data_IF_871048599002
#
_entry.id   IF_871048599002
#
_cell.length_a   1.000
_cell.length_b   1.000
_cell.length_c   1.000
_cell.angle_alpha   90.00
_cell.angle_beta   90.00
_cell.angle_gamma   90.00
#
_symmetry.space_group_name_H-M   'P 1'
#
loop_
_entity.id
_entity.type
_entity.pdbx_description
1 polymer ?
#
# COMPACT_ATOMS: atom_id res chain seq x y z
N UNK A 1 43.66 5.13 55.54
CA UNK A 1 42.16 5.18 55.31
C UNK A 1 42.20 4.13 54.17
N UNK A 2 41.18 2.75 54.72
CA UNK A 2 40.81 2.39 53.40
C UNK A 2 39.71 2.78 52.84
N UNK A 3 39.36 2.92 51.30
CA UNK A 3 38.03 3.80 50.51
C UNK A 3 37.51 2.05 50.27
N UNK A 4 36.67 2.43 51.00
CA UNK A 4 35.65 0.65 50.30
C UNK A 4 34.72 0.66 49.43
N UNK A 5 35.43 -0.34 48.60
CA UNK A 5 35.17 -0.23 46.93
C UNK A 5 33.50 -0.60 47.09
N UNK A 6 33.18 -0.59 47.58
CA UNK A 6 31.36 -0.90 47.29
C UNK A 6 30.37 -0.13 47.30
N UNK A 7 31.26 1.19 48.16
CA UNK A 7 29.72 2.39 47.79
C UNK A 7 29.58 3.15 46.48
N UNK A 8 30.49 3.39 45.22
CA UNK A 8 30.10 3.57 44.25
C UNK A 8 28.91 2.78 43.24
N UNK A 9 29.34 1.73 43.66
CA UNK A 9 28.19 1.08 43.13
C UNK A 9 26.79 0.69 43.66
N UNK A 10 26.74 1.14 45.42
CA UNK A 10 25.15 1.21 45.88
C UNK A 10 24.42 2.40 45.25
N UNK A 11 25.66 3.85 44.96
CA UNK A 11 25.25 5.16 44.21
C UNK A 11 24.83 4.87 43.15
N UNK A 12 25.28 4.73 42.55
CA UNK A 12 24.87 4.49 40.93
C UNK A 12 23.68 3.20 40.59
N UNK A 13 23.36 2.36 41.31
CA UNK A 13 21.84 1.56 41.15
C UNK A 13 21.06 2.29 42.10
N UNK A 14 21.18 3.17 43.23
CA UNK A 14 20.09 4.10 43.87
C UNK A 14 19.82 4.87 43.09
N UNK A 15 20.80 5.69 42.04
CA UNK A 15 20.88 6.66 40.89
C UNK A 15 19.82 6.05 39.83
N UNK A 16 20.59 5.21 39.74
CA UNK A 16 19.44 4.33 38.62
C UNK A 16 17.85 4.24 38.87
N UNK A 17 17.68 3.39 39.62
CA UNK A 17 16.18 3.45 40.57
C UNK A 17 15.65 4.69 40.73
N UNK A 18 16.53 5.81 41.01
CA UNK A 18 15.72 6.93 41.12
C UNK A 18 15.30 7.28 39.89
N UNK A 19 15.95 7.39 38.99
CA UNK A 19 16.07 8.00 37.36
C UNK A 19 14.69 6.58 36.62
N UNK A 20 14.58 5.36 37.07
CA UNK A 20 13.50 5.20 36.89
C UNK A 20 12.33 5.22 37.11
N UNK A 21 12.14 6.04 38.43
CA UNK A 21 10.93 6.36 39.33
C UNK A 21 10.67 7.78 38.90
N UNK A 22 11.63 8.32 38.10
CA UNK A 22 11.50 9.73 37.59
C UNK A 22 11.11 9.99 36.24
N UNK A 23 11.17 8.66 35.84
CA UNK A 23 10.93 8.33 33.99
C UNK A 23 9.18 8.42 34.04
N UNK A 24 8.79 9.74 33.71
CA UNK A 24 7.14 9.34 33.56
C UNK A 24 6.38 8.30 32.59
N UNK A 25 5.55 7.46 33.62
CA UNK A 25 4.86 6.17 32.84
C UNK A 25 4.38 6.66 31.78
N UNK A 26 4.83 7.05 30.74
CA UNK A 26 4.52 7.27 29.29
C UNK A 26 4.90 6.05 28.58
N UNK A 27 5.34 4.57 29.01
CA UNK A 27 5.20 3.39 28.29
C UNK A 27 4.01 2.50 28.72
N UNK A 28 2.69 3.16 28.74
CA UNK A 28 1.11 2.26 28.95
C UNK A 28 0.29 2.72 28.36
N UNK A 29 0.11 3.43 27.48
CA UNK A 29 -0.45 4.15 26.49
C UNK A 29 0.02 4.42 25.18
N UNK A 30 -0.09 3.53 24.18
CA UNK A 30 0.59 3.28 23.36
C UNK A 30 -0.26 4.72 21.69
N UNK A 31 -1.20 4.98 22.49
CA UNK A 31 -1.68 6.59 21.88
C UNK A 31 -2.54 7.08 23.34
N UNK A 32 -2.49 7.69 23.83
CA UNK A 32 -3.26 8.22 24.66
C UNK A 32 -4.66 9.14 23.39
N UNK A 33 -5.59 9.02 23.89
CA UNK A 33 -6.32 9.97 23.28
C UNK A 33 -6.31 11.16 22.92
N UNK A 34 -6.48 11.71 21.77
CA UNK A 34 -6.12 13.47 22.07
C UNK A 34 -7.56 13.82 22.77
N UNK A 35 -7.26 14.84 23.24
CA UNK A 35 -8.03 15.84 24.28
C UNK A 35 -8.66 16.55 23.12
N UNK A 36 -10.35 16.27 22.72
CA UNK A 36 -10.96 17.38 21.76
C UNK A 36 -11.82 18.18 22.53
N UNK A 37 -12.16 19.31 22.47
CA UNK A 37 -12.79 20.30 23.01
C UNK A 37 -13.78 20.63 21.96
N UNK A 38 -13.68 20.63 20.70
CA UNK A 38 -14.75 21.33 19.54
C UNK A 38 -14.34 20.06 18.63
N UNK A 39 -15.46 20.08 17.62
CA UNK A 39 -15.56 19.27 16.45
C UNK A 39 -16.35 20.35 15.33
N UNK A 40 -15.42 19.91 14.29
CA UNK A 40 -15.47 20.79 12.74
C UNK A 40 -15.66 20.20 12.28
N UNK A 41 -16.79 20.36 11.06
CA UNK A 41 -17.01 19.95 9.92
C UNK A 41 -17.10 20.80 8.80
N UNK A 42 -15.99 19.98 7.58
CA UNK A 42 -15.86 20.63 5.98
C UNK A 42 -15.92 20.00 5.14
N UNK A 43 -16.77 20.31 4.51
CA UNK A 43 -17.41 20.08 3.48
C UNK A 43 -19.11 19.43 3.18
N UNK A 44 -19.43 20.25 3.85
CA UNK A 44 -20.77 20.26 4.24
C UNK A 44 -21.67 21.25 3.65
N UNK A 45 -22.51 21.05 2.52
CA UNK A 45 -23.48 21.66 1.88
C UNK A 45 -24.72 21.76 1.59
N UNK A 46 -25.15 20.53 1.90
CA UNK A 46 -26.20 20.07 2.27
C UNK A 46 -27.34 20.16 3.38
N UNK A 47 -26.38 20.16 4.87
CA UNK A 47 -26.63 20.66 6.19
C UNK A 47 -26.34 21.96 6.36
N UNK A 48 -26.80 22.85 6.71
CA UNK A 48 -26.06 24.00 7.38
C UNK A 48 -25.67 23.74 8.62
N UNK A 49 -24.13 24.26 8.44
CA UNK A 49 -23.32 24.34 9.57
C UNK A 49 -23.66 24.48 11.19
N UNK A 50 -24.75 25.36 11.29
CA UNK A 50 -25.34 25.97 12.54
C UNK A 50 -26.33 25.04 12.73
N UNK A 51 -26.64 23.79 11.88
CA UNK A 51 -27.60 22.73 12.38
C UNK A 51 -26.77 21.28 13.28
N UNK A 52 -25.60 21.39 13.13
CA UNK A 52 -24.20 20.57 13.00
C UNK A 52 -23.28 21.07 14.40
N UNK A 53 -22.77 22.52 13.92
CA UNK A 53 -22.23 22.50 15.33
C UNK A 53 -22.71 22.34 16.66
N UNK A 54 -24.08 22.64 16.78
CA UNK A 54 -25.26 22.15 17.58
C UNK A 54 -25.12 20.69 18.17
N UNK A 55 -25.27 20.22 16.97
CA UNK A 55 -25.53 18.69 16.97
C UNK A 55 -24.09 17.98 17.93
N UNK A 56 -23.25 18.35 17.63
CA UNK A 56 -21.73 17.48 18.11
C UNK A 56 -21.11 19.02 18.91
N UNK A 57 -21.51 19.21 19.87
CA UNK A 57 -21.34 19.87 20.95
C UNK A 57 -20.33 18.85 21.76
N UNK A 58 -19.09 19.05 22.11
CA UNK A 58 -18.29 17.96 23.37
C UNK A 58 -18.59 18.44 24.60
N UNK A 59 -19.53 19.75 24.62
CA UNK A 59 -19.34 20.38 26.14
C UNK A 59 -17.97 20.74 26.73
N UNK A 60 -17.16 20.31 27.85
CA UNK A 60 -16.64 20.43 28.33
C UNK A 60 -15.16 19.25 27.84
N UNK A 61 -15.64 19.22 26.21
CA UNK A 61 -14.24 18.17 25.16
C UNK A 61 -14.00 16.74 26.07
N UNK A 62 -13.84 15.54 25.81
CA UNK A 62 -13.84 14.33 25.08
C UNK A 62 -12.69 14.15 24.95
N UNK A 63 -12.11 13.04 25.69
CA UNK A 63 -10.81 11.92 25.15
C UNK A 63 -11.08 11.48 23.90
N UNK A 64 -10.54 11.60 22.71
CA UNK A 64 -10.75 10.83 21.58
C UNK A 64 -9.95 9.79 21.47
N UNK A 65 -10.71 8.45 21.46
CA UNK A 65 -10.01 7.57 21.08
C UNK A 65 -10.44 6.96 19.47
N UNK A 66 -9.80 6.42 18.65
CA UNK A 66 -10.16 5.80 17.38
C UNK A 66 -11.70 4.96 17.46
N UNK A 67 -12.10 4.16 18.41
CA UNK A 67 -13.63 4.04 18.46
C UNK A 67 -14.53 5.62 18.52
N UNK A 68 -14.02 6.10 19.36
CA UNK A 68 -15.11 7.75 19.30
C UNK A 68 -15.50 8.30 18.48
N UNK A 69 -14.13 8.17 17.31
CA UNK A 69 -14.19 9.15 16.49
C UNK A 69 -14.75 8.52 15.50
N UNK A 70 -15.04 7.04 15.09
CA UNK A 70 -15.79 6.18 14.39
C UNK A 70 -17.35 6.24 14.83
N UNK A 71 -17.51 6.47 15.84
CA UNK A 71 -18.76 6.75 16.45
C UNK A 71 -19.79 8.42 16.34
N UNK A 72 -18.77 8.88 16.38
CA UNK A 72 -19.16 10.80 16.19
C UNK A 72 -19.44 10.66 14.60
N UNK A 73 -18.11 10.37 13.38
CA UNK A 73 -18.40 9.61 11.94
C UNK A 73 -20.08 9.33 11.74
N UNK A 74 -20.40 7.78 12.36
CA UNK A 74 -20.87 7.42 12.58
C UNK A 74 -22.40 7.97 12.49
N UNK A 75 -22.39 8.98 13.69
CA UNK A 75 -23.57 10.02 13.97
C UNK A 75 -24.05 10.53 13.10
N UNK A 76 -22.64 11.62 12.95
CA UNK A 76 -22.41 12.18 11.50
C UNK A 76 -23.62 11.79 10.14
N UNK A 77 -23.15 10.62 10.06
CA UNK A 77 -23.89 9.76 8.90
C UNK A 77 -25.47 9.58 9.13
N UNK A 78 -25.27 9.35 10.40
CA UNK A 78 -26.73 8.82 11.05
C UNK A 78 -27.75 10.14 10.65
N UNK A 79 -27.54 11.07 11.01
CA UNK A 79 -27.82 12.54 10.76
C UNK A 79 -28.26 13.23 9.70
N UNK A 80 -26.78 12.59 8.49
CA UNK A 80 -27.51 12.79 7.30
C UNK A 80 -28.75 12.09 6.76
N UNK A 81 -28.52 10.54 7.05
CA UNK A 81 -29.46 10.18 6.87
C UNK A 81 -30.88 10.48 7.40
N UNK A 82 -31.18 11.03 8.44
CA UNK A 82 -32.42 11.45 9.49
C UNK A 82 -32.96 12.28 7.90
N UNK A 83 -31.70 13.74 7.70
CA UNK A 83 -32.14 14.58 6.63
C UNK A 83 -32.78 13.64 5.06
N UNK A 84 -32.46 12.35 4.84
CA UNK A 84 -32.66 11.47 3.66
C UNK A 84 -31.46 12.02 2.56
N UNK A 85 -30.44 11.97 2.58
CA UNK A 85 -29.10 12.05 2.30
C UNK A 85 -28.46 10.79 2.64
N UNK A 86 -28.73 10.21 1.28
CA UNK A 86 -27.94 8.76 1.70
C UNK A 86 -26.40 8.42 1.77
N UNK A 87 -26.09 8.91 0.59
CA UNK A 87 -24.48 8.78 -0.46
C UNK A 87 -23.50 9.65 0.49
N UNK A 88 -23.91 10.14 1.65
CA UNK A 88 -22.53 11.19 1.87
C UNK A 88 -21.25 10.07 2.67
N UNK A 89 -20.26 10.09 2.24
CA UNK A 89 -19.19 9.49 3.38
C UNK A 89 -18.31 10.58 3.86
N UNK A 90 -17.85 10.15 5.03
CA UNK A 90 -17.38 11.38 6.19
C UNK A 90 -16.60 10.17 6.64
N UNK A 91 -15.52 11.05 6.73
CA UNK A 91 -14.16 10.86 7.76
C UNK A 91 -13.48 11.49 8.72
N UNK A 92 -12.94 11.30 9.57
CA UNK A 92 -12.31 11.81 10.17
C UNK A 92 -10.85 11.99 10.40
N UNK A 93 -10.28 13.06 10.43
CA UNK A 93 -9.04 13.36 10.28
C UNK A 93 -8.06 13.32 11.69
N UNK A 94 -7.17 12.60 12.00
CA UNK A 94 -6.66 12.15 13.22
C UNK A 94 -5.24 13.52 13.62
N UNK A 95 -5.67 14.87 12.99
CA UNK A 95 -4.61 15.69 13.25
C UNK A 95 -5.84 16.78 13.80
N UNK A 96 -6.03 16.72 15.55
CA UNK A 96 -5.94 17.53 16.52
C UNK A 96 -5.51 18.73 16.41
N UNK A 97 -5.72 20.27 16.15
CA UNK A 97 -4.94 21.54 16.31
C UNK A 97 -5.99 22.17 17.35
N UNK A 98 -5.00 22.62 18.29
CA UNK A 98 -5.53 23.35 19.42
C UNK A 98 -7.06 22.60 20.32
N UNK A 99 -6.67 21.28 20.44
CA UNK A 99 -7.78 20.89 20.76
C UNK A 99 -9.41 20.52 20.04
N UNK A 100 -9.16 20.82 18.57
CA UNK A 100 -10.29 21.18 17.34
C UNK A 100 -9.90 19.71 16.45
N UNK A 101 -10.74 18.98 16.34
CA UNK A 101 -11.05 17.98 15.63
C UNK A 101 -11.50 18.18 14.39
N UNK A 102 -11.27 17.80 13.36
CA UNK A 102 -11.93 18.18 11.81
C UNK A 102 -12.49 16.87 11.51
N UNK A 103 -13.42 16.86 10.80
CA UNK A 103 -14.04 16.09 10.11
C UNK A 103 -14.75 16.72 8.52
N UNK A 104 -13.65 15.41 7.65
CA UNK A 104 -13.99 15.73 6.47
C UNK A 104 -15.43 14.73 5.47
N UNK A 105 -16.27 16.12 5.18
CA UNK A 105 -17.43 15.05 4.23
C UNK A 105 -17.32 15.30 2.85
N UNK A 106 -17.95 14.11 2.09
CA UNK A 106 -17.80 13.90 0.79
C UNK A 106 -19.37 14.14 0.41
N UNK A 107 -20.05 14.91 -0.46
CA UNK A 107 -21.56 14.85 -0.51
C UNK A 107 -21.51 14.38 -2.09
N UNK A 108 -20.61 14.45 -2.60
CA UNK A 108 -19.93 13.85 -4.01
C UNK A 108 -21.04 13.05 -4.65
N UNK A 109 -21.22 11.84 -4.09
CA UNK A 109 -22.20 10.76 -4.45
C UNK A 109 -23.31 11.14 -4.18
N UNK A 110 -23.96 11.84 -3.09
CA UNK A 110 -25.23 12.49 -3.05
C UNK A 110 -25.77 13.20 -4.49
N UNK A 111 -24.57 14.08 -4.58
CA UNK A 111 -25.14 14.92 -5.68
C UNK A 111 -25.24 14.19 -7.00
N UNK A 112 -24.05 13.09 -7.12
CA UNK A 112 -24.66 12.31 -8.45
C UNK A 112 -25.78 11.77 -8.09
N UNK A 113 -25.82 10.57 -7.48
CA UNK A 113 -26.72 9.97 -7.11
C UNK A 113 -28.31 9.89 -6.65
N UNK A 114 -28.07 11.12 -5.69
CA UNK A 114 -29.31 11.40 -4.42
C UNK A 114 -30.17 12.32 -5.31
N UNK A 115 -30.95 13.14 -3.75
CA UNK A 115 -31.91 13.72 -3.81
C UNK A 115 -31.24 14.76 -4.47
N UNK A 116 -30.36 15.89 -3.70
CA UNK A 116 -29.73 17.27 -4.71
C UNK A 116 -30.24 17.15 -6.41
N UNK A 117 -29.56 16.07 -6.71
CA UNK A 117 -29.64 16.20 -8.37
C UNK A 117 -31.09 15.90 -8.90
N UNK A 118 -31.84 15.23 -8.46
CA UNK A 118 -33.29 15.08 -8.71
C UNK A 118 -34.19 15.86 -8.69
N UNK A 119 -34.11 17.13 -7.66
CA UNK A 119 -34.57 18.39 -6.85
C UNK A 119 -34.02 19.38 -7.81
N UNK A 120 -32.62 19.17 -8.30
CA UNK A 120 -32.10 20.47 -9.32
C UNK A 120 -32.84 19.97 -10.96
N UNK A 121 -32.83 18.34 -11.21
CA UNK A 121 -33.62 18.39 -12.57
C UNK A 121 -35.09 18.51 -12.68
N UNK A 122 -35.73 18.56 -11.45
CA UNK A 122 -37.41 18.79 -11.25
C UNK A 122 -37.33 20.35 -11.42
N UNK A 123 -36.67 21.48 -11.20
CA UNK A 123 -36.83 22.01 -10.98
C UNK A 123 -35.75 23.10 -12.36
N UNK A 124 -35.48 22.47 -12.95
CA UNK A 124 -35.22 22.88 -14.51
C UNK A 124 -36.01 22.34 -15.17
N UNK A 125 -36.54 21.60 -15.23
CA UNK A 125 -37.93 21.34 -16.46
C UNK A 125 -38.90 22.36 -15.71
N UNK A 126 -39.50 22.47 -14.63
CA UNK A 126 -40.39 23.25 -14.10
C UNK A 126 -40.28 24.57 -14.70
N UNK A 127 -38.33 24.91 -14.97
CA UNK A 127 -38.43 26.35 -14.95
C UNK A 127 -38.48 26.36 -16.62
N UNK A 128 -38.11 25.54 -17.48
CA UNK A 128 -37.92 25.77 -19.19
C UNK A 128 -39.26 25.60 -19.28
N UNK A 129 -40.51 24.69 -18.74
CA UNK A 129 -41.56 24.45 -19.20
C UNK A 129 -42.73 25.70 -19.02
N UNK A 130 -42.36 26.82 -18.19
CA UNK A 130 -42.91 27.44 -17.41
C UNK A 130 -44.16 26.93 -15.92
N UNK A 131 -43.96 25.56 -15.89
CA UNK A 131 -45.04 25.01 -15.24
C UNK A 131 -44.58 24.91 -13.20
N UNK A 132 -45.71 24.99 -12.90
CA UNK A 132 -45.83 24.98 -11.42
C UNK A 132 -46.14 23.92 -10.73
N UNK A 133 -45.38 23.37 -10.02
CA UNK A 133 -45.65 21.63 -9.69
C UNK A 133 -46.09 22.13 -8.38
N UNK A 134 -47.58 21.37 -8.26
CA UNK A 134 -47.80 20.79 -6.31
C UNK A 134 -46.79 20.01 -5.79
N UNK A 135 -46.66 20.31 -4.34
CA UNK A 135 -45.53 19.61 -3.50
C UNK A 135 -45.81 18.34 -3.29
N UNK A 136 -46.44 17.73 -3.08
CA UNK A 136 -46.96 16.07 -3.76
C UNK A 136 -46.81 15.83 -4.65
N UNK A 137 -46.68 16.04 -5.97
CA UNK A 137 -45.92 16.02 -7.48
C UNK A 137 -44.90 15.97 -7.22
N UNK A 138 -44.40 16.83 -7.29
CA UNK A 138 -42.83 17.56 -7.58
C UNK A 138 -42.22 16.34 -6.50
N UNK A 139 -42.14 16.02 -4.87
CA UNK A 139 -42.02 14.82 -3.91
C UNK A 139 -41.90 13.55 -5.16
N UNK A 140 -43.04 12.79 -5.49
CA UNK A 140 -43.32 11.83 -6.07
C UNK A 140 -42.37 11.81 -7.65
N UNK A 141 -42.33 13.11 -8.35
CA UNK A 141 -41.10 13.10 -9.27
C UNK A 141 -39.71 12.51 -8.97
N UNK A 142 -39.30 13.26 -7.75
CA UNK A 142 -38.23 13.69 -7.34
C UNK A 142 -38.09 11.65 -6.83
N UNK A 143 -38.69 10.91 -6.11
CA UNK A 143 -38.24 9.90 -5.55
C UNK A 143 -38.19 8.68 -6.98
N UNK A 144 -39.13 9.31 -7.53
CA UNK A 144 -38.58 8.66 -9.30
C UNK A 144 -37.57 8.42 -9.73
N UNK A 145 -37.13 9.86 -9.97
CA UNK A 145 -36.67 10.07 -10.29
C UNK A 145 -34.70 9.11 -9.76
N UNK A 146 -34.97 9.27 -8.10
CA UNK A 146 -34.01 9.00 -7.10
C UNK A 146 -33.31 7.11 -7.58
N UNK A 147 -34.80 6.73 -7.34
CA UNK A 147 -34.89 5.42 -7.73
C UNK A 147 -34.22 4.73 -9.45
N UNK A 148 -34.37 5.64 -10.56
CA UNK A 148 -33.74 5.77 -11.86
C UNK A 148 -32.39 5.55 -11.51
N UNK A 149 -31.82 6.77 -10.61
CA UNK A 149 -30.46 6.95 -10.13
C UNK A 149 -30.01 6.02 -9.60
N UNK A 150 -30.24 5.16 -8.45
CA UNK A 150 -30.06 4.27 -7.96
C UNK A 150 -29.50 2.94 -8.83
N UNK A 151 -30.67 2.79 -9.73
CA UNK A 151 -30.33 1.82 -10.60
C UNK A 151 -29.20 1.79 -11.31
N UNK A 152 -29.45 2.63 -12.23
CA UNK A 152 -28.07 3.36 -12.85
C UNK A 152 -26.39 3.29 -12.09
N UNK A 153 -26.50 3.68 -11.03
CA UNK A 153 -24.97 4.00 -9.96
C UNK A 153 -25.03 2.08 -10.03
N UNK A 154 -26.06 0.85 -9.73
CA UNK A 154 -25.95 -0.45 -9.92
C UNK A 154 -25.44 -1.16 -11.13
N UNK A 155 -25.56 -0.48 -12.28
CA UNK A 155 -25.10 -0.62 -13.12
C UNK A 155 -23.83 -0.54 -13.55
N UNK A 156 -23.61 0.96 -13.57
CA UNK A 156 -21.65 1.71 -13.84
C UNK A 156 -21.18 0.78 -12.68
N UNK A 157 -21.67 0.44 -11.70
CA UNK A 157 -20.97 -0.50 -10.22
C UNK A 157 -20.29 -1.70 -11.10
N UNK A 158 -21.24 -2.84 -11.84
CA UNK A 158 -21.00 -3.55 -12.62
C UNK A 158 -20.19 -3.86 -13.41
N UNK A 159 -20.47 -2.85 -14.27
CA UNK A 159 -19.28 -2.18 -15.67
C UNK A 159 -18.18 -1.97 -15.12
N UNK A 160 -17.64 -0.95 -14.08
CA UNK A 160 -16.94 -0.80 -13.46
C UNK A 160 -15.71 -1.88 -13.38
N UNK A 161 -16.98 -2.55 -12.43
CA UNK A 161 -16.19 -4.02 -11.68
C UNK A 161 -15.32 -5.16 -13.01
N UNK A 162 -16.07 -4.63 -14.23
CA UNK A 162 -16.09 -5.79 -15.26
C UNK A 162 -14.57 -5.20 -16.16
N UNK A 163 -14.61 -3.90 -16.20
CA UNK A 163 -13.78 -3.69 -17.31
C UNK A 163 -12.10 -3.30 -15.75
N UNK A 164 -11.92 -3.39 -15.08
CA UNK A 164 -11.34 -3.04 -13.69
C UNK A 164 -10.42 -4.78 -13.54
N UNK A 165 -11.74 -5.89 -13.85
CA UNK A 165 -11.07 -7.06 -13.90
C UNK A 165 -10.54 -7.22 -15.20
N UNK A 166 -10.70 -6.95 -16.55
CA UNK A 166 -10.36 -6.94 -18.01
C UNK A 166 -9.25 -6.09 -17.99
N UNK A 167 -9.24 -5.29 -17.52
CA UNK A 167 -7.89 -4.33 -17.38
C UNK A 167 -6.54 -5.38 -16.49
N UNK A 168 -6.83 -5.65 -15.35
CA UNK A 168 -5.90 -6.34 -14.58
C UNK A 168 -5.02 -7.95 -15.43
N UNK A 169 -6.01 -8.72 -16.35
CA UNK A 169 -6.08 -9.46 -16.61
C UNK A 169 -4.89 -9.07 -18.10
N UNK A 170 -5.30 -7.92 -18.49
CA UNK A 170 -4.61 -7.78 -19.68
C UNK A 170 -3.00 -7.57 -19.23
N UNK A 171 -3.33 -6.75 -18.13
CA UNK A 171 -1.69 -6.33 -17.81
C UNK A 171 -0.63 -7.64 -17.02
N UNK A 172 -1.85 -8.64 -16.54
CA UNK A 172 -0.96 -9.41 -16.30
C UNK A 172 -0.43 -10.83 -17.65
N UNK A 173 -0.81 -10.61 -18.45
CA UNK A 173 -1.02 -11.08 -19.79
C UNK A 173 -0.02 -10.39 -20.50
N UNK A 174 0.18 -9.38 -20.43
CA UNK A 174 1.75 -8.50 -20.89
C UNK A 174 2.76 -8.90 -20.39
N UNK A 175 2.49 -8.79 -19.20
CA UNK A 175 3.45 -9.04 -17.68
C UNK A 175 4.41 -10.35 -17.90
N UNK A 176 3.16 -11.39 -18.43
CA UNK A 176 3.71 -13.07 -18.20
C UNK A 176 4.74 -13.38 -19.85
N UNK A 177 3.75 -12.57 -20.91
CA UNK A 177 4.59 -12.52 -22.06
C UNK A 177 5.95 -11.62 -22.02
N UNK A 178 5.93 -10.87 -21.33
CA UNK A 178 7.37 -9.93 -21.53
C UNK A 178 8.35 -10.64 -20.63
N UNK A 179 7.73 -11.67 -19.46
CA UNK A 179 8.95 -12.55 -18.61
C UNK A 179 9.21 -13.55 -19.78
N UNK A 180 8.37 -14.37 -20.34
CA UNK A 180 8.84 -15.16 -21.07
C UNK A 180 9.68 -14.98 -22.07
N UNK A 181 9.48 -13.68 -23.10
CA UNK A 181 10.70 -13.37 -23.58
C UNK A 181 12.23 -12.72 -23.18
N UNK A 182 11.95 -12.35 -21.48
CA UNK A 182 13.10 -12.14 -21.03
C UNK A 182 13.98 -13.73 -20.48
N UNK A 183 12.90 -14.60 -20.21
CA UNK A 183 13.83 -16.31 -19.94
C UNK A 183 14.50 -16.56 -21.69
N UNK A 184 13.40 -16.24 -22.24
CA UNK A 184 14.48 -16.89 -23.51
C UNK A 184 15.74 -16.46 -24.06
N UNK A 185 15.61 -14.91 -23.59
CA UNK A 185 16.92 -13.88 -23.76
C UNK A 185 17.89 -14.46 -23.46
N UNK A 186 18.07 -14.84 -21.38
CA UNK A 186 18.63 -14.95 -20.85
C UNK A 186 19.41 -16.26 -21.00
N UNK A 187 18.21 -17.44 -21.48
CA UNK A 187 18.34 -18.26 -21.75
C UNK A 187 19.75 -18.86 -22.32
N UNK A 188 19.24 -17.71 -23.83
CA UNK A 188 19.95 -17.52 -25.26
C UNK A 188 21.94 -17.50 -24.45
N UNK A 189 21.51 -15.89 -24.08
CA UNK A 189 23.01 -15.84 -23.16
C UNK A 189 24.00 -16.69 -22.55
N UNK A 190 23.08 -17.57 -21.87
CA UNK A 190 23.54 -18.54 -21.12
C UNK A 190 24.51 -19.73 -22.14
N UNK A 191 23.62 -19.98 -22.76
CA UNK A 191 24.27 -20.94 -23.69
C UNK A 191 25.60 -20.55 -24.28
N UNK A 192 25.59 -19.43 -24.76
CA UNK A 192 26.34 -18.21 -25.79
C UNK A 192 27.73 -18.71 -24.86
N UNK A 193 27.40 -18.34 -23.37
CA UNK A 193 28.57 -18.24 -22.14
C UNK A 193 28.81 -19.74 -22.16
N UNK A 194 28.13 -20.55 -21.93
CA UNK A 194 28.76 -22.17 -21.87
C UNK A 194 29.91 -22.44 -23.21
N UNK A 195 29.56 -21.77 -24.22
CA UNK A 195 30.15 -22.26 -25.33
C UNK A 195 31.15 -21.77 -25.85
N UNK A 196 31.39 -20.15 -24.97
CA UNK A 196 32.72 -19.40 -24.96
C UNK A 196 33.39 -19.92 -23.43
N UNK A 197 33.28 -20.36 -22.99
CA UNK A 197 33.56 -21.10 -21.67
C UNK A 197 34.73 -22.30 -22.23
N UNK A 198 33.75 -23.30 -22.97
CA UNK A 198 34.20 -24.51 -23.35
C UNK A 198 35.61 -24.79 -24.38
N UNK A 199 35.58 -23.32 -25.05
CA UNK A 199 36.15 -23.32 -26.07
C UNK A 199 37.31 -22.22 -25.51
N UNK A 200 37.83 -21.68 -24.37
CA UNK A 200 38.94 -21.48 -23.43
C UNK A 200 39.17 -22.29 -23.18
N UNK A 201 38.76 -23.05 -22.32
CA UNK A 201 39.03 -24.52 -21.70
C UNK A 201 39.86 -25.41 -22.40
N UNK A 202 39.28 -25.73 -24.10
CA UNK A 202 39.74 -26.46 -24.56
C UNK A 202 41.15 -26.00 -25.78
N UNK A 203 41.01 -24.34 -25.56
CA UNK A 203 42.39 -23.88 -26.07
C UNK A 203 43.13 -23.87 -24.53
N UNK A 204 43.18 -23.57 -23.48
CA UNK A 204 43.92 -23.97 -22.77
C UNK A 204 44.93 -25.34 -22.17
N UNK A 205 43.70 -26.26 -22.12
CA UNK A 205 44.25 -27.75 -22.41
C UNK A 205 45.51 -28.05 -23.85
N UNK A 206 45.06 -27.15 -24.45
CA UNK A 206 45.57 -27.69 -26.22
C UNK A 206 47.20 -26.91 -25.59
N UNK A 207 46.96 -25.33 -24.54
CA UNK A 207 48.41 -24.85 -24.46
C UNK A 207 49.04 -25.26 -23.43
N UNK A 208 48.74 -25.72 -22.61
CA UNK A 208 49.27 -26.95 -21.55
C UNK A 208 50.00 -27.85 -21.96
N UNK A 209 49.46 -28.57 -23.15
CA UNK A 209 49.71 -29.84 -23.80
C UNK A 209 51.13 -29.81 -24.72
N UNK A 210 50.85 -28.74 -25.33
CA UNK A 210 52.06 -28.23 -26.05
C UNK A 210 53.39 -27.95 -25.49
N UNK A 211 52.73 -27.09 -24.47
CA UNK A 211 53.89 -26.54 -22.97
C UNK A 211 54.93 -27.86 -22.71
N UNK A 212 53.57 -29.36 -22.23
CA UNK A 212 54.48 -30.14 -22.28
C UNK A 212 54.99 -30.79 -22.67
N UNK A 213 54.53 -31.26 -23.58
CA UNK A 213 55.03 -32.07 -25.17
C UNK A 213 57.01 -30.62 -25.25
N UNK A 214 56.84 -30.05 -25.47
CA UNK A 214 58.33 -28.59 -25.32
C UNK A 214 59.18 -29.12 -24.04
N UNK A 215 58.58 -29.30 -22.55
CA UNK A 215 59.30 -29.35 -21.48
C UNK A 215 60.16 -31.09 -22.12
N UNK A 216 59.41 -32.10 -22.78
CA UNK A 216 59.66 -33.28 -22.61
C UNK A 216 60.56 -33.45 -23.50
N UNK A 217 60.32 -32.86 -25.06
CA UNK A 217 61.49 -32.25 -25.72
C UNK A 217 62.97 -31.80 -25.65
N UNK A 218 62.80 -31.16 -24.67
CA UNK A 218 63.96 -30.18 -24.06
C UNK A 218 64.67 -30.91 -22.85
N UNK A 219 64.19 -32.42 -22.71
CA UNK A 219 64.86 -33.27 -21.80
C UNK A 219 65.08 -33.01 -20.22
N UNK A 220 64.30 -32.71 -19.92
CA UNK A 220 64.14 -32.15 -18.48
C UNK A 220 63.16 -33.05 -17.94
N UNK A 221 64.15 -33.45 -16.68
CA UNK A 221 63.41 -34.70 -16.25
C UNK A 221 61.53 -34.16 -15.36
N UNK A 222 60.92 -35.23 -15.56
CA UNK A 222 59.71 -34.78 -14.65
C UNK A 222 59.82 -34.35 -13.33
N UNK A 223 59.39 -33.38 -13.20
CA UNK A 223 58.78 -32.78 -11.63
C UNK A 223 57.66 -33.42 -11.26
N UNK A 224 58.01 -34.33 -9.88
CA UNK A 224 56.61 -34.82 -9.46
C UNK A 224 55.44 -34.01 -9.60
N UNK A 225 54.69 -33.74 -10.02
CA UNK A 225 53.33 -33.38 -10.25
C UNK A 225 52.64 -33.51 -8.89
N UNK A 226 52.57 -33.06 -7.78
CA UNK A 226 51.69 -33.20 -6.23
C UNK A 226 50.19 -32.80 -7.31
N UNK A 227 50.07 -33.91 -7.57
CA UNK A 227 48.61 -33.90 -7.68
C UNK A 227 47.22 -33.30 -6.66
N UNK A 228 46.81 -32.41 -7.15
CA UNK A 228 45.68 -32.04 -6.47
C UNK A 228 44.54 -33.09 -6.75
N UNK A 229 43.83 -34.12 -6.49
CA UNK A 229 43.10 -35.02 -5.77
C UNK A 229 42.24 -34.25 -7.13
N UNK A 230 41.18 -35.07 -8.11
CA UNK A 230 40.49 -35.20 -8.64
C UNK A 230 39.28 -34.38 -8.17
N UNK A 231 39.14 -33.32 -8.99
CA UNK A 231 37.83 -32.65 -8.99
C UNK A 231 37.18 -33.31 -10.05
N UNK A 232 36.12 -34.82 -9.36
CA UNK A 232 34.97 -34.69 -10.22
C UNK A 232 34.14 -33.97 -10.32
N UNK A 233 34.12 -32.89 -11.01
CA UNK A 233 32.92 -31.91 -11.23
C UNK A 233 31.90 -32.69 -11.57
N UNK A 234 31.36 -33.18 -10.37
CA UNK A 234 29.81 -34.14 -10.85
C UNK A 234 29.33 -32.97 -11.87
N UNK A 235 29.04 -34.02 -12.72
CA UNK A 235 28.37 -32.64 -14.07
C UNK A 235 26.64 -32.98 -13.57
N UNK A 236 25.92 -32.93 -12.04
CA UNK A 236 24.88 -32.93 -11.61
C UNK A 236 24.60 -31.66 -10.56
N UNK A 237 25.39 -31.01 -10.93
CA UNK A 237 24.71 -29.63 -10.78
C UNK A 237 24.33 -28.60 -11.12
N UNK A 238 22.96 -29.01 -11.61
CA UNK A 238 22.17 -28.30 -12.72
C UNK A 238 20.83 -28.75 -12.88
N UNK A 239 20.45 -29.47 -11.46
CA UNK A 239 19.29 -29.60 -11.33
C UNK A 239 18.15 -28.55 -11.67
N UNK A 240 18.38 -26.91 -11.17
CA UNK A 240 18.14 -26.27 -10.74
C UNK A 240 17.98 -24.93 -11.45
N UNK A 241 18.19 -25.11 -12.80
CA UNK A 241 17.78 -24.20 -13.73
C UNK A 241 16.66 -23.23 -13.81
N UNK A 242 15.83 -23.91 -13.14
CA UNK A 242 14.56 -23.02 -13.23
C UNK A 242 14.58 -22.55 -11.75
N UNK A 243 15.14 -22.87 -10.62
CA UNK A 243 15.44 -21.56 -9.97
C UNK A 243 16.31 -20.69 -10.19
N UNK A 244 17.48 -20.97 -10.71
CA UNK A 244 18.43 -19.59 -11.00
C UNK A 244 18.03 -18.87 -11.87
N UNK A 245 17.05 -19.72 -13.05
CA UNK A 245 15.90 -18.67 -14.05
C UNK A 245 15.59 -17.46 -13.42
N UNK A 246 14.35 -18.25 -12.34
CA UNK A 246 13.64 -17.74 -10.83
C UNK A 246 14.41 -16.41 -10.54
N UNK A 247 15.78 -16.56 -9.97
CA UNK A 247 16.23 -15.41 -9.53
C UNK A 247 16.57 -14.46 -10.02
N UNK A 248 17.20 -14.60 -11.37
CA UNK A 248 17.96 -14.12 -12.77
C UNK A 248 17.08 -13.04 -12.76
N UNK A 249 15.16 -13.27 -12.96
CA UNK A 249 14.49 -12.82 -13.66
C UNK A 249 14.05 -11.92 -12.55
N UNK A 250 13.85 -12.30 -10.91
CA UNK A 250 13.21 -11.33 -9.77
C UNK A 250 14.42 -9.87 -9.54
N UNK A 251 15.68 -10.58 -9.99
CA UNK A 251 17.28 -9.22 -9.75
C UNK A 251 16.74 -8.73 -11.01
N UNK A 252 16.56 -8.72 -12.05
CA UNK A 252 16.54 -8.03 -13.84
C UNK A 252 14.69 -7.08 -13.61
N UNK A 253 14.38 -7.72 -12.94
CA UNK A 253 12.67 -6.59 -12.90
C UNK A 253 13.01 -6.10 -11.66
N UNK A 254 13.71 -5.72 -10.56
CA UNK A 254 14.31 -4.95 -9.71
C UNK A 254 15.23 -4.03 -10.35
N UNK A 255 16.16 -4.43 -11.13
CA UNK A 255 16.99 -3.08 -11.90
C UNK A 255 17.60 -3.53 -13.18
N UNK A 256 16.06 -2.97 -14.22
CA UNK A 256 16.46 -2.84 -15.97
C UNK A 256 17.36 -2.26 -16.03
N UNK A 257 18.54 -3.17 -16.60
CA UNK A 257 19.13 -2.57 -17.03
C UNK A 257 21.05 -2.00 -16.54
N UNK A 258 21.28 -2.74 -15.85
CA UNK A 258 22.59 -2.55 -15.42
C UNK A 258 23.52 -3.43 -15.57
#
# INVERSE_FOLDING_TARGET
MKTNPHQPKIFLSLLLLVLILILPQTALAKHPGQFVKKIRIIGNTLIDPYFIDDYLDLGNGLTMTPKMMDLVVSELKANYNFHGFLFVEAHSTLKVRNGVMTIKVDEKEEFRWGRPRAERAVLKQAFLHGVTLKDSRRQKIIETLVKGYQKQRAVEGIVAKYLVKEQRQRIEGIKSQKNALMREKIAGRIKEYQTIVMNLETQETRRVELMRNRVTAAGMEKIDDLTPDNLEIDSEEYSDLDEFLDNAIFEETLNPGL
#
